data_IF_715323056633
#
_entry.id   IF_715323056633
#
_cell.length_a   1.000
_cell.length_b   1.000
_cell.length_c   1.000
_cell.angle_alpha   90.00
_cell.angle_beta   90.00
_cell.angle_gamma   90.00
#
_symmetry.space_group_name_H-M   'P 1'
#
loop_
_entity.id
_entity.type
_entity.pdbx_description
1 polymer ?
#
# COMPACT_ATOMS: atom_id res chain seq x y z
N UNK A 1 -25.99 5.04 5.02
CA UNK A 1 -24.94 4.60 3.74
C UNK A 1 -25.01 3.14 4.49
N UNK A 2 -24.84 1.98 4.03
CA UNK A 2 -24.78 0.57 4.63
C UNK A 2 -23.55 0.62 5.07
N UNK A 3 -23.07 -0.22 6.21
CA UNK A 3 -22.22 -1.08 7.19
C UNK A 3 -20.92 -1.32 5.93
N UNK A 4 -19.92 -1.43 6.59
CA UNK A 4 -18.95 -1.76 5.52
C UNK A 4 -17.70 -3.12 6.45
N UNK A 5 -17.64 -4.35 5.91
CA UNK A 5 -17.13 -5.03 6.59
C UNK A 5 -15.90 -5.94 5.66
N UNK A 6 -15.00 -6.18 6.47
CA UNK A 6 -13.47 -6.40 6.25
C UNK A 6 -13.52 -8.40 6.45
N UNK A 7 -13.91 -9.61 5.34
CA UNK A 7 -14.18 -10.30 5.54
C UNK A 7 -13.15 -11.52 5.72
N UNK A 8 -11.83 -11.00 4.46
CA UNK A 8 -11.01 -11.67 4.22
C UNK A 8 -9.89 -11.16 3.81
N UNK A 9 -8.78 -11.11 3.50
CA UNK A 9 -7.19 -10.88 3.24
C UNK A 9 -5.99 -11.31 3.05
N UNK A 10 -5.39 -11.32 1.58
CA UNK A 10 -4.75 -11.94 1.73
C UNK A 10 -2.94 -10.87 1.42
N UNK A 11 -2.00 -11.34 1.78
CA UNK A 11 -0.36 -10.51 1.93
C UNK A 11 0.62 -11.41 1.33
N UNK A 12 1.47 -10.28 0.80
CA UNK A 12 2.74 -10.61 0.37
C UNK A 12 3.61 -9.61 0.52
N UNK A 13 4.68 -9.45 1.44
CA UNK A 13 5.44 -8.62 2.12
C UNK A 13 6.77 -8.95 2.29
N UNK A 14 7.41 -8.20 2.25
CA UNK A 14 9.43 -8.00 2.02
C UNK A 14 9.37 -9.27 4.00
N UNK A 15 8.81 -8.81 5.09
CA UNK A 15 8.92 -9.38 6.05
C UNK A 15 8.10 -10.64 6.12
N UNK A 16 6.76 -10.80 5.87
CA UNK A 16 5.31 -11.46 5.93
C UNK A 16 5.33 -12.02 4.46
N UNK A 17 5.82 -13.12 4.17
CA UNK A 17 5.28 -13.74 2.64
C UNK A 17 3.75 -13.82 2.37
N UNK A 18 3.43 -14.44 3.39
CA UNK A 18 1.81 -14.38 4.09
C UNK A 18 0.91 -14.29 5.09
N UNK A 19 0.26 -14.36 5.53
CA UNK A 19 -0.86 -14.03 6.45
C UNK A 19 -0.56 -14.23 7.93
N UNK A 20 0.18 -16.07 7.68
CA UNK A 20 0.64 -16.38 9.01
C UNK A 20 1.41 -15.73 9.50
N UNK A 21 2.84 -15.35 9.07
CA UNK A 21 4.13 -15.02 8.65
C UNK A 21 3.75 -13.56 9.15
N UNK A 22 2.84 -12.80 8.74
CA UNK A 22 2.16 -11.62 9.13
C UNK A 22 1.84 -12.19 10.56
N UNK A 23 1.29 -12.59 11.27
CA UNK A 23 0.96 -12.91 12.36
C UNK A 23 1.89 -13.11 13.33
N UNK A 24 2.85 -14.03 12.88
CA UNK A 24 4.17 -13.91 13.61
C UNK A 24 5.44 -13.30 13.63
N UNK A 25 5.06 -12.08 12.80
CA UNK A 25 6.30 -11.01 12.86
C UNK A 25 5.50 -10.11 13.99
N UNK A 26 4.29 -9.82 13.77
CA UNK A 26 3.59 -8.61 14.95
C UNK A 26 3.58 -9.64 16.25
N UNK A 27 3.77 -11.03 16.30
CA UNK A 27 3.86 -11.60 17.92
C UNK A 27 5.54 -11.85 18.35
N UNK A 28 5.78 -11.65 17.51
CA UNK A 28 7.56 -11.33 17.75
C UNK A 28 7.35 -9.88 18.39
N UNK A 29 7.17 -8.64 17.74
CA UNK A 29 7.46 -7.24 18.52
C UNK A 29 8.66 -7.02 17.81
N UNK A 30 9.62 -7.99 16.86
CA UNK A 30 10.50 -7.60 16.52
C UNK A 30 10.39 -6.12 15.13
N UNK A 31 11.60 -5.59 15.84
CA UNK A 31 11.87 -3.81 14.83
C UNK A 31 12.94 -4.73 13.60
N UNK A 32 12.62 -4.06 12.42
CA UNK A 32 13.32 -4.27 11.30
C UNK A 32 14.98 -4.09 11.81
N UNK A 33 16.04 -5.09 11.94
CA UNK A 33 17.40 -4.70 11.88
C UNK A 33 17.83 -3.97 10.51
N UNK A 34 18.20 -2.77 10.65
CA UNK A 34 18.49 -2.28 9.47
C UNK A 34 20.04 -2.48 9.10
N UNK A 35 21.22 -3.31 10.06
CA UNK A 35 21.94 -3.68 9.32
C UNK A 35 22.43 -4.87 8.54
N UNK A 36 21.13 -5.81 8.45
CA UNK A 36 20.52 -6.80 7.93
C UNK A 36 19.71 -5.91 6.25
N UNK A 37 19.71 -5.19 6.01
CA UNK A 37 18.75 -4.72 5.07
C UNK A 37 19.49 -4.52 4.31
N UNK A 38 19.49 -4.77 2.74
CA UNK A 38 19.75 -4.18 1.65
C UNK A 38 19.09 -3.19 0.76
N UNK A 39 19.02 -2.14 1.03
CA UNK A 39 18.10 -1.25 0.50
C UNK A 39 18.36 -1.10 -0.72
N UNK A 40 19.19 -1.87 -1.70
CA UNK A 40 19.42 -1.54 -3.19
C UNK A 40 19.46 -2.62 -3.58
N UNK A 41 19.10 -3.90 -2.91
CA UNK A 41 18.78 -4.67 -3.85
C UNK A 41 17.57 -4.88 -4.70
N UNK A 42 17.35 -4.84 -5.93
CA UNK A 42 16.58 -5.21 -7.18
C UNK A 42 15.39 -6.27 -6.86
N UNK A 43 14.08 -5.80 -6.96
CA UNK A 43 13.00 -6.81 -6.38
C UNK A 43 12.46 -7.31 -7.83
N UNK A 44 13.00 -9.13 -7.66
CA UNK A 44 12.84 -10.20 -8.44
C UNK A 44 11.99 -11.23 -7.77
N UNK A 45 10.57 -10.79 -7.46
CA UNK A 45 9.70 -11.47 -6.68
C UNK A 45 9.22 -12.74 -7.49
N UNK A 46 9.46 -14.32 -6.91
CA UNK A 46 8.99 -15.33 -7.51
C UNK A 46 7.70 -15.49 -7.55
N UNK A 47 6.54 -15.76 -9.17
CA UNK A 47 5.43 -16.19 -8.98
C UNK A 47 5.21 -17.28 -8.29
N UNK A 48 4.75 -17.58 -6.87
CA UNK A 48 4.08 -18.63 -6.29
C UNK A 48 2.58 -18.93 -6.87
N UNK A 49 1.83 -18.09 -7.05
CA UNK A 49 0.52 -18.27 -8.05
C UNK A 49 0.69 -18.51 -9.14
N UNK A 50 1.69 -19.64 -9.70
CA UNK A 50 1.19 -19.90 -11.62
C UNK A 50 0.44 -20.83 -11.80
N UNK A 51 -0.40 -21.37 -11.07
CA UNK A 51 -1.44 -22.11 -11.46
C UNK A 51 -3.06 -20.37 -11.30
N UNK A 52 -2.86 -19.57 -11.13
CA UNK A 52 -3.67 -18.51 -10.98
C UNK A 52 -3.52 -17.36 -12.70
N UNK A 53 -2.79 -18.53 -12.89
CA UNK A 53 -2.24 -16.85 -14.14
C UNK A 53 -2.37 -18.25 -15.55
N UNK A 54 -2.78 -17.56 -16.70
CA UNK A 54 -2.47 -18.22 -17.90
C UNK A 54 -1.17 -17.98 -18.54
N UNK A 55 -0.98 -19.41 -19.09
CA UNK A 55 0.38 -19.06 -19.62
C UNK A 55 1.22 -18.36 -20.67
N UNK A 56 0.45 -17.62 -21.68
CA UNK A 56 0.22 -16.44 -21.97
C UNK A 56 0.67 -15.52 -21.52
N UNK A 57 -0.03 -15.09 -20.55
CA UNK A 57 0.31 -13.66 -19.71
C UNK A 57 1.61 -13.20 -18.79
N UNK A 58 1.94 -14.69 -18.93
CA UNK A 58 3.44 -14.83 -17.91
C UNK A 58 3.90 -14.02 -18.20
N UNK A 59 4.63 -13.73 -19.84
CA UNK A 59 5.79 -12.82 -19.87
C UNK A 59 5.12 -11.40 -20.25
N UNK A 60 4.30 -11.11 -19.87
CA UNK A 60 4.02 -9.45 -19.84
C UNK A 60 3.71 -9.25 -17.90
N UNK A 61 4.17 -9.74 -16.99
CA UNK A 61 3.65 -9.79 -15.43
C UNK A 61 4.90 -9.10 -15.46
N UNK A 62 4.61 -7.99 -14.63
CA UNK A 62 5.17 -6.93 -13.94
C UNK A 62 5.67 -6.83 -12.81
N UNK A 63 6.62 -6.75 -11.96
CA UNK A 63 7.25 -7.42 -10.35
C UNK A 63 5.47 -6.97 -9.24
N UNK A 64 4.88 -5.89 -9.78
CA UNK A 64 3.68 -5.60 -9.04
C UNK A 64 2.48 -6.23 -8.65
N UNK A 65 2.61 -7.15 -10.23
CA UNK A 65 1.36 -8.29 -10.68
C UNK A 65 2.15 -9.67 -10.43
N UNK A 66 3.19 -9.61 -10.39
CA UNK A 66 3.50 -10.98 -9.34
C UNK A 66 3.66 -10.70 -7.64
N UNK A 67 3.77 -9.58 -6.89
CA UNK A 67 3.52 -9.53 -5.61
C UNK A 67 1.88 -9.45 -5.28
N UNK A 68 0.67 -8.86 -6.22
CA UNK A 68 -0.52 -9.13 -5.77
C UNK A 68 -0.87 -10.21 -6.15
N UNK A 69 -0.44 -11.11 -6.94
CA UNK A 69 -1.09 -12.51 -7.44
C UNK A 69 -0.55 -13.42 -6.64
N UNK A 70 0.60 -13.59 -5.51
CA UNK A 70 0.99 -13.67 -4.50
C UNK A 70 0.00 -13.93 -2.88
N UNK A 71 -0.29 -12.29 -3.28
CA UNK A 71 -1.28 -11.97 -1.76
C UNK A 71 -2.69 -12.39 -2.31
N UNK A 72 -3.13 -12.58 -3.14
CA UNK A 72 -4.16 -13.49 -4.05
C UNK A 72 -4.44 -14.75 -3.91
N UNK A 73 -2.84 -15.11 -4.16
CA UNK A 73 -2.88 -16.83 -3.46
C UNK A 73 -2.71 -17.17 -1.95
N UNK A 74 -2.35 -16.42 -1.58
CA UNK A 74 -2.43 -16.38 0.31
C UNK A 74 -3.96 -16.26 0.50
N UNK A 75 -4.61 -15.42 -0.05
CA UNK A 75 -6.09 -15.06 0.25
C UNK A 75 -7.22 -16.53 -0.80
N UNK A 76 -6.70 -17.14 -1.38
CA UNK A 76 -6.94 -18.05 -2.22
C UNK A 76 -7.46 -19.40 -1.06
N UNK A 77 -6.08 -19.46 -0.04
CA UNK A 77 -6.05 -20.45 0.96
C UNK A 77 -7.46 -20.42 1.91
N UNK A 78 -7.80 -19.34 1.72
CA UNK A 78 -9.17 -18.82 2.67
C UNK A 78 -10.06 -18.83 2.50
N UNK A 79 -10.47 -18.44 1.33
CA UNK A 79 -11.91 -18.67 0.62
C UNK A 79 -11.65 -18.84 -0.96
N UNK A 80 -13.01 -19.24 -1.68
CA UNK A 80 -12.78 -19.86 -3.23
C UNK A 80 -12.83 -18.04 -3.85
N UNK A 81 -11.55 -17.91 -4.58
CA UNK A 81 -11.94 -16.57 -5.30
C UNK A 81 -13.32 -16.30 -6.13
N UNK A 82 -13.68 -17.23 -6.86
CA UNK A 82 -14.81 -17.39 -7.66
C UNK A 82 -16.25 -16.51 -6.72
N UNK A 83 -15.92 -16.75 -5.55
CA UNK A 83 -17.05 -15.27 -4.41
C UNK A 83 -16.20 -14.57 -4.64
N UNK A 84 -15.83 -13.30 -5.10
CA UNK A 84 -15.36 -12.27 -5.09
C UNK A 84 -15.50 -11.52 -6.67
N UNK A 85 -16.14 -12.69 -8.03
CA UNK A 85 -16.59 -12.14 -9.11
C UNK A 85 -17.47 -11.46 -9.56
N UNK A 86 -18.14 -11.26 -8.45
CA UNK A 86 -18.91 -10.24 -8.77
C UNK A 86 -18.75 -8.92 -7.74
N UNK A 87 -17.09 -8.95 -7.31
CA UNK A 87 -17.27 -8.02 -6.36
C UNK A 87 -16.41 -6.30 -7.36
N UNK A 88 -16.63 -5.35 -7.17
CA UNK A 88 -16.02 -4.60 -7.49
C UNK A 88 -14.71 -4.15 -7.24
N UNK A 89 -13.39 -4.14 -8.48
CA UNK A 89 -12.47 -3.88 -8.17
C UNK A 89 -11.34 -2.56 -8.05
N UNK A 90 -11.04 -2.27 -7.06
CA UNK A 90 -9.96 -0.97 -6.57
C UNK A 90 -8.58 -1.32 -6.77
N UNK A 91 -7.64 -0.47 -7.14
CA UNK A 91 -5.98 -0.93 -7.64
C UNK A 91 -5.48 0.35 -7.04
N UNK A 92 -4.28 -0.07 -5.99
CA UNK A 92 -3.73 1.34 -5.38
C UNK A 92 -1.84 0.58 -5.91
N UNK A 93 -1.34 0.49 -6.99
CA UNK A 93 -0.31 -0.29 -7.19
C UNK A 93 0.93 0.75 -7.92
N UNK A 94 2.00 0.66 -7.27
CA UNK A 94 3.03 1.56 -8.36
C UNK A 94 3.26 0.63 -10.07
N UNK A 95 3.79 1.15 -10.69
CA UNK A 95 4.10 0.84 -12.12
C UNK A 95 5.53 0.06 -12.02
N UNK A 96 5.69 -0.59 -12.86
CA UNK A 96 6.92 -1.79 -13.16
C UNK A 96 8.02 -0.43 -13.09
N UNK A 97 9.36 -0.43 -12.88
CA UNK A 97 10.45 0.17 -12.64
C UNK A 97 10.90 0.16 -14.54
N UNK A 98 11.37 1.17 -14.64
CA UNK A 98 12.19 1.21 -15.97
C UNK A 98 13.79 0.61 -16.08
N UNK A 99 14.04 -0.24 -16.41
CA UNK A 99 15.33 -0.95 -16.71
C UNK A 99 16.12 0.21 -17.40
N UNK A 100 16.33 1.31 -16.16
CA UNK A 100 17.47 2.26 -16.27
C UNK A 100 19.00 2.01 -16.96
N UNK A 101 19.09 0.86 -16.90
CA UNK A 101 20.42 0.22 -17.48
C UNK A 101 21.02 0.47 -18.87
N UNK A 102 19.76 -0.05 -19.85
CA UNK A 102 19.74 0.12 -21.19
C UNK A 102 19.84 1.75 -21.48
N UNK A 103 18.48 2.47 -20.73
CA UNK A 103 18.59 3.95 -20.85
C UNK A 103 19.95 4.97 -20.58
N UNK A 104 21.14 4.37 -19.45
CA UNK A 104 22.20 4.61 -19.45
C UNK A 104 23.44 4.32 -20.50
N UNK A 105 23.18 3.23 -20.72
CA UNK A 105 24.43 2.60 -21.77
C UNK A 105 23.77 3.67 -22.89
N UNK A 106 22.44 3.84 -23.48
CA UNK A 106 22.29 4.66 -24.87
C UNK A 106 23.08 5.80 -24.54
N UNK A 107 22.59 6.74 -23.45
CA UNK A 107 22.90 7.80 -22.96
C UNK A 107 24.53 8.36 -22.91
N UNK A 108 25.19 7.29 -22.87
CA UNK A 108 26.75 7.30 -22.34
C UNK A 108 27.48 7.12 -24.11
N UNK A 109 26.85 6.29 -24.82
CA UNK A 109 27.12 6.26 -26.32
C UNK A 109 26.94 7.27 -27.04
N UNK A 110 25.95 8.08 -26.59
CA UNK A 110 24.98 9.38 -27.73
C UNK A 110 25.15 10.81 -26.47
N UNK A 111 26.55 11.33 -25.85
CA UNK A 111 26.45 12.44 -25.06
C UNK A 111 25.66 13.53 -25.67
N UNK A 112 25.59 13.70 -26.85
CA UNK A 112 25.24 14.93 -27.18
C UNK A 112 23.78 15.35 -27.39
N UNK A 113 23.33 16.61 -27.31
CA UNK A 113 21.36 16.61 -27.41
C UNK A 113 21.11 16.71 -28.71
N UNK A 114 22.32 16.90 -29.72
CA UNK A 114 22.03 16.60 -31.47
C UNK A 114 21.66 15.01 -31.63
N UNK A 115 22.27 14.27 -31.03
CA UNK A 115 21.81 13.00 -30.62
C UNK A 115 20.47 12.47 -30.05
N UNK A 116 19.71 13.46 -29.82
CA UNK A 116 18.62 12.63 -29.17
C UNK A 116 18.06 11.84 -30.06
N UNK A 117 17.69 12.03 -31.47
CA UNK A 117 16.71 10.69 -32.30
C UNK A 117 17.50 9.73 -32.22
N UNK A 118 19.09 9.59 -32.48
CA UNK A 118 19.73 8.61 -32.48
C UNK A 118 19.54 7.31 -31.19
N UNK A 119 19.14 8.20 -29.76
CA UNK A 119 18.99 7.64 -28.67
C UNK A 119 17.72 7.42 -28.99
N UNK A 120 16.52 8.01 -29.17
CA UNK A 120 15.58 7.47 -29.53
C UNK A 120 15.11 5.77 -30.36
N UNK A 121 15.90 6.10 -31.37
CA UNK A 121 15.95 5.08 -32.50
C UNK A 121 16.56 4.01 -31.99
N UNK A 122 17.64 3.87 -31.28
CA UNK A 122 18.44 2.48 -30.53
C UNK A 122 17.41 2.35 -29.37
N UNK A 123 17.50 3.02 -28.56
CA UNK A 123 16.16 2.40 -27.12
C UNK A 123 15.15 1.58 -27.87
N UNK A 124 14.41 2.32 -29.01
CA UNK A 124 13.18 1.72 -29.72
C UNK A 124 13.62 -0.05 -30.13
N UNK A 125 15.10 -0.20 -31.04
CA UNK A 125 15.60 -0.94 -31.73
C UNK A 125 15.86 -1.75 -30.10
N UNK A 126 15.82 -1.68 -29.38
CA UNK A 126 16.94 -2.31 -28.43
C UNK A 126 15.82 -2.77 -27.24
N UNK A 127 14.79 -2.22 -27.08
CA UNK A 127 13.98 -2.53 -26.13
C UNK A 127 12.85 -3.73 -26.21
N UNK A 128 12.71 -4.46 -25.27
CA UNK A 128 11.40 -5.40 -25.39
C UNK A 128 10.36 -4.94 -25.67
N UNK A 129 9.00 -4.70 -26.86
CA UNK A 129 7.73 -4.34 -26.88
C UNK A 129 6.89 -4.82 -25.63
N UNK A 130 6.87 -5.83 -25.29
CA UNK A 130 6.61 -6.30 -23.90
C UNK A 130 7.15 -5.56 -22.54
N UNK A 131 7.72 -4.76 -22.41
CA UNK A 131 8.22 -3.76 -21.48
C UNK A 131 7.35 -2.79 -21.33
N UNK A 132 7.06 -2.41 -22.41
CA UNK A 132 5.70 -1.48 -22.81
C UNK A 132 4.37 -2.01 -21.80
N UNK A 133 4.14 -2.41 -22.22
CA UNK A 133 2.80 -2.98 -21.21
C UNK A 133 3.40 -4.07 -20.21
N UNK A 134 4.39 -3.95 -19.33
CA UNK A 134 4.41 -4.13 -18.12
C UNK A 134 4.72 -3.09 -17.29
N UNK A 135 5.20 -1.57 -18.13
CA UNK A 135 5.36 0.02 -17.42
C UNK A 135 3.84 0.28 -17.21
N UNK A 136 2.42 -0.43 -17.62
CA UNK A 136 1.75 0.33 -17.78
C UNK A 136 1.06 0.01 -16.02
N UNK A 137 0.24 1.04 -16.02
CA UNK A 137 -0.23 1.36 -13.95
C UNK A 137 -0.97 0.72 -14.38
N UNK A 138 -2.07 -0.12 -15.18
CA UNK A 138 -3.19 -0.62 -14.92
C UNK A 138 -2.50 -2.32 -15.24
N UNK A 139 -1.47 -2.57 -15.27
CA UNK A 139 -0.89 -3.89 -15.40
C UNK A 139 -1.57 -4.87 -14.11
N UNK A 140 -1.34 -4.25 -12.87
CA UNK A 140 -2.04 -5.07 -11.71
C UNK A 140 -3.49 -4.91 -11.95
N UNK A 141 -4.35 -4.41 -12.46
CA UNK A 141 -5.41 -3.93 -12.29
C UNK A 141 -6.24 -5.17 -13.66
N UNK A 142 -5.52 -5.05 -14.62
CA UNK A 142 -5.52 -6.27 -16.04
C UNK A 142 -5.60 -7.81 -15.55
N UNK A 143 -4.57 -7.91 -14.59
CA UNK A 143 -4.13 -9.78 -14.21
C UNK A 143 -4.94 -9.83 -12.83
N UNK A 144 -5.21 -9.02 -11.95
CA UNK A 144 -5.85 -9.31 -10.71
C UNK A 144 -7.55 -9.43 -11.55
N UNK A 145 -7.58 -8.58 -12.06
CA UNK A 145 -8.94 -9.04 -12.91
C UNK A 145 -9.76 -9.92 -13.48
N UNK A 146 -8.35 -10.80 -14.26
CA UNK A 146 -8.60 -11.88 -14.82
C UNK A 146 -9.04 -12.89 -13.85
N UNK A 147 -7.36 -12.89 -12.73
CA UNK A 147 -8.11 -13.99 -12.10
C UNK A 147 -9.37 -14.15 -11.15
N UNK A 148 -10.13 -13.17 -11.14
CA UNK A 148 -11.02 -12.74 -10.41
C UNK A 148 -11.79 -13.07 -10.89
N UNK A 149 -12.10 -13.65 -11.90
CA UNK A 149 -13.33 -13.92 -13.44
C UNK A 149 -13.69 -12.66 -13.92
N UNK A 150 -13.26 -12.65 -14.69
CA UNK A 150 -14.80 -11.04 -15.68
C UNK A 150 -14.68 -10.22 -15.29
N UNK A 151 -13.84 -9.63 -14.58
CA UNK A 151 -14.52 -7.85 -14.46
C UNK A 151 -14.11 -7.27 -15.19
N UNK A 152 -14.84 -6.64 -16.30
CA UNK A 152 -14.84 -6.05 -17.21
C UNK A 152 -14.75 -4.41 -16.65
N UNK A 153 -15.06 -3.79 -14.75
CA UNK A 153 -14.45 -2.64 -14.67
C UNK A 153 -13.63 -3.10 -13.40
N UNK A 154 -12.75 -1.99 -13.16
CA UNK A 154 -11.93 -1.75 -12.33
C UNK A 154 -11.23 -0.21 -12.17
N UNK A 155 -11.21 0.22 -11.21
CA UNK A 155 -10.45 1.30 -10.84
C UNK A 155 -8.83 1.36 -10.52
N UNK A 156 -8.33 1.93 -11.40
CA UNK A 156 -6.97 1.89 -10.91
C UNK A 156 -6.46 3.50 -10.22
N UNK A 157 -6.03 3.55 -9.13
CA UNK A 157 -5.82 4.72 -8.03
C UNK A 157 -4.38 5.16 -7.97
N UNK A 158 -4.02 6.56 -8.18
CA UNK A 158 -2.63 6.77 -8.02
C UNK A 158 -2.60 8.44 -7.15
N UNK A 159 -2.75 8.36 -5.82
CA UNK A 159 -2.68 8.80 -5.14
C UNK A 159 -1.36 9.19 -4.20
N UNK A 160 -0.12 8.68 -4.98
CA UNK A 160 1.43 8.22 -3.93
C UNK A 160 0.86 7.64 -2.87
N UNK A 161 1.62 7.65 -1.52
CA UNK A 161 1.14 6.98 -0.49
C UNK A 161 -0.69 7.45 -0.29
N UNK A 162 -1.46 8.00 -0.40
CA UNK A 162 -2.81 8.07 0.13
C UNK A 162 -3.59 6.78 -0.84
N UNK A 163 -3.06 6.22 -1.88
CA UNK A 163 -3.47 5.72 -2.97
C UNK A 163 -4.60 4.12 -2.34
N UNK A 164 -4.26 3.67 -1.48
CA UNK A 164 -4.88 2.85 -0.83
C UNK A 164 -5.81 2.84 0.24
N UNK A 165 -5.57 4.42 0.99
CA UNK A 165 -6.60 4.76 1.60
C UNK A 165 -7.66 5.55 0.80
N UNK A 166 -7.49 5.65 -0.05
CA UNK A 166 -8.27 6.89 -1.53
C UNK A 166 -9.18 5.34 -1.73
N UNK A 167 -8.57 4.17 -2.43
CA UNK A 167 -8.92 3.00 -2.69
C UNK A 167 -10.25 2.28 -2.03
N UNK A 168 -9.85 2.33 -0.43
CA UNK A 168 -10.45 2.01 0.56
C UNK A 168 -12.17 2.78 0.87
N UNK A 169 -11.77 4.23 0.23
CA UNK A 169 -12.88 5.25 0.48
C UNK A 169 -13.78 4.92 -0.46
N UNK A 170 -13.49 5.14 -1.69
CA UNK A 170 -14.13 4.51 -2.98
C UNK A 170 -14.85 3.18 -3.09
N UNK A 171 -14.40 2.19 -2.19
CA UNK A 171 -15.05 1.10 -2.17
C UNK A 171 -16.00 0.98 -0.89
N UNK A 172 -15.58 1.41 0.34
CA UNK A 172 -17.03 2.43 1.19
C UNK A 172 -18.38 2.65 0.45
N UNK A 173 -17.56 3.77 -0.14
CA UNK A 173 -18.96 4.61 -0.83
C UNK A 173 -19.53 3.79 -1.12
N UNK A 174 -19.31 2.94 -2.41
CA UNK A 174 -19.81 2.15 -3.59
C UNK A 174 -20.54 1.01 -2.46
N UNK A 175 -19.92 0.45 -1.98
CA UNK A 175 -20.71 -0.89 -0.94
C UNK A 175 -22.12 -0.09 0.01
N UNK A 176 -21.54 0.81 0.68
CA UNK A 176 -22.47 2.13 1.27
C UNK A 176 -23.43 2.56 0.53
N UNK A 177 -23.37 2.65 -0.74
CA UNK A 177 -24.63 2.97 -1.63
C UNK A 177 -25.61 2.05 -2.36
N UNK A 178 -24.99 1.17 -2.97
CA UNK A 178 -25.48 -0.16 -3.46
C UNK A 178 -25.64 -1.60 -3.19
N UNK A 179 -24.99 -1.85 -1.72
CA UNK A 179 -24.82 -3.09 -1.18
C UNK A 179 -24.08 -3.92 -1.76
N UNK A 180 -23.07 -4.99 -1.63
CA UNK A 180 -22.90 -5.90 -2.42
C UNK A 180 -21.05 -5.71 -1.95
N UNK A 181 -20.11 -6.54 -2.38
CA UNK A 181 -18.85 -6.98 -2.26
C UNK A 181 -17.99 -5.72 -3.20
N UNK A 182 -16.46 -5.26 -2.23
CA UNK A 182 -15.75 -4.89 -3.02
C UNK A 182 -14.03 -5.85 -3.14
N UNK A 183 -12.75 -5.47 -3.87
CA UNK A 183 -11.91 -5.55 -3.64
C UNK A 183 -10.77 -5.08 -3.92
N UNK A 184 -10.14 -4.53 -2.13
CA UNK A 184 -8.89 -3.30 -2.39
C UNK A 184 -7.90 -4.13 -2.63
N UNK A 185 -7.18 -3.81 -4.06
CA UNK A 185 -6.20 -4.39 -4.21
C UNK A 185 -4.60 -3.08 -4.44
N UNK A 186 -3.53 -3.37 -3.01
CA UNK A 186 -2.38 -2.27 -3.25
C UNK A 186 -1.15 -3.30 -3.41
N UNK A 187 -0.22 -2.43 -3.98
CA UNK A 187 1.24 -3.19 -3.99
C UNK A 187 2.12 -1.86 -4.60
N UNK A 188 3.27 -1.72 -3.95
CA UNK A 188 4.41 -0.96 -3.83
C UNK A 188 5.55 -1.50 -3.39
N UNK A 189 6.42 -0.79 -3.91
CA UNK A 189 7.90 -1.34 -4.45
C UNK A 189 8.93 0.32 -3.87
N UNK A 190 9.43 0.28 -2.41
CA UNK A 190 10.03 1.73 -2.11
C UNK A 190 11.35 1.73 -1.86
N UNK A 191 11.82 0.61 -2.18
CA UNK A 191 13.10 -0.05 -2.46
C UNK A 191 13.83 0.20 -4.25
N UNK A 192 12.89 0.68 -5.20
CA UNK A 192 12.68 1.33 -6.15
C UNK A 192 13.38 2.58 -6.56
N UNK A 193 14.46 2.45 -7.72
CA UNK A 193 15.25 3.40 -7.66
C UNK A 193 14.69 4.58 -7.94
N UNK A 194 13.16 5.20 -9.00
CA UNK A 194 12.36 6.23 -8.34
C UNK A 194 12.04 6.55 -7.24
N UNK A 195 12.03 5.83 -6.36
CA UNK A 195 11.27 5.67 -5.01
C UNK A 195 12.82 6.07 -3.95
N UNK A 196 13.62 5.64 -4.30
CA UNK A 196 15.17 5.58 -3.21
C UNK A 196 15.90 7.05 -4.02
N UNK A 197 15.29 7.49 -4.97
CA UNK A 197 16.29 8.70 -5.15
C UNK A 197 15.49 9.70 -4.50
N UNK A 198 14.29 10.06 -4.40
CA UNK A 198 13.28 11.23 -4.27
C UNK A 198 14.03 11.31 -2.88
N UNK A 199 14.03 10.27 -1.74
CA UNK A 199 14.12 10.07 -0.43
C UNK A 199 15.29 10.34 0.17
N UNK A 200 16.22 9.98 -0.95
CA UNK A 200 17.99 9.84 -0.92
C UNK A 200 18.01 11.39 -0.95
N UNK A 201 17.76 12.30 -1.69
CA UNK A 201 17.97 13.52 -2.42
C UNK A 201 17.75 14.14 -0.94
N UNK A 202 16.84 14.38 -0.30
CA UNK A 202 16.21 14.80 0.98
C UNK A 202 17.28 14.09 2.19
N UNK A 203 17.87 12.98 2.46
CA UNK A 203 18.43 12.47 3.39
C UNK A 203 17.42 11.51 4.34
N UNK A 204 16.40 11.23 3.61
CA UNK A 204 15.35 10.61 4.59
C UNK A 204 14.68 9.23 4.62
N UNK A 205 15.93 8.57 4.31
CA UNK A 205 16.21 7.25 4.16
C UNK A 205 16.55 6.82 5.51
N UNK A 206 16.54 5.87 6.25
CA UNK A 206 16.84 5.22 7.40
C UNK A 206 17.98 4.50 6.97
N UNK A 207 19.18 4.64 6.91
CA UNK A 207 20.17 3.60 6.09
C UNK A 207 21.12 2.42 7.41
N UNK A 208 21.07 2.99 8.73
CA UNK A 208 21.33 2.27 9.88
C UNK A 208 20.49 2.42 11.42
N UNK A 209 21.05 1.51 12.13
CA UNK A 209 20.36 1.62 13.47
C UNK A 209 20.95 2.78 14.22
N UNK A 210 22.08 3.52 13.48
CA UNK A 210 22.09 4.68 14.72
C UNK A 210 21.25 6.05 14.22
N UNK A 211 20.57 5.83 12.99
CA UNK A 211 20.20 7.12 12.02
C UNK A 211 18.52 7.27 13.23
N UNK A 212 18.58 8.68 13.60
CA UNK A 212 17.73 8.89 14.10
C UNK A 212 15.77 9.39 13.28
N UNK A 213 16.28 9.43 11.61
CA UNK A 213 15.23 10.04 11.16
C UNK A 213 15.47 9.25 10.07
N UNK A 214 14.64 9.33 8.83
CA UNK A 214 13.84 8.83 7.30
C UNK A 214 13.24 7.19 7.57
N UNK A 215 12.55 6.92 6.15
CA UNK A 215 11.92 5.72 5.96
C UNK A 215 12.78 4.38 6.56
N UNK A 216 12.38 3.63 6.40
CA UNK A 216 12.45 2.09 6.44
C UNK A 216 11.89 1.41 5.05
N UNK A 217 12.80 1.38 3.73
CA UNK A 217 12.05 1.02 2.71
C UNK A 217 11.74 -0.08 2.58
N UNK A 218 10.67 -0.67 1.83
CA UNK A 218 10.21 -2.10 2.09
C UNK A 218 8.94 -1.78 0.78
N UNK A 219 8.87 -3.45 0.29
CA UNK A 219 8.14 -3.50 -0.76
C UNK A 219 7.27 -4.80 -0.35
N UNK A 220 5.92 -4.57 -1.04
CA UNK A 220 4.85 -5.85 -0.97
C UNK A 220 3.68 -5.54 -1.83
N UNK A 221 2.68 -6.25 -1.10
CA UNK A 221 0.92 -6.29 -1.65
C UNK A 221 -0.09 -7.20 -0.52
N UNK A 222 -0.79 -6.42 -0.46
CA UNK A 222 -2.35 -6.59 0.09
C UNK A 222 -3.28 -6.70 -1.25
N UNK A 223 -4.55 -7.76 -0.33
CA UNK A 223 -5.57 -7.86 -0.75
C UNK A 223 -6.81 -7.52 0.16
N UNK A 224 -8.18 -6.88 0.17
CA UNK A 224 -8.81 -7.09 1.09
C UNK A 224 -9.92 -7.19 0.61
N UNK A 225 -10.87 -8.29 0.67
CA UNK A 225 -12.46 -8.04 0.85
C UNK A 225 -13.38 -7.79 1.27
N UNK A 226 -13.88 -6.60 0.79
CA UNK A 226 -14.65 -5.97 1.68
C UNK A 226 -16.60 -5.94 1.25
N UNK A 227 -17.33 -5.92 2.17
CA UNK A 227 -18.37 -6.68 2.13
C UNK A 227 -19.53 -5.87 2.78
N UNK A 228 -20.87 -5.61 2.62
CA UNK A 228 -22.22 -5.11 2.98
C UNK A 228 -22.31 -6.16 4.40
N UNK A 229 -22.25 -7.78 4.14
CA UNK A 229 -22.80 -8.35 4.85
C UNK A 229 -21.97 -8.52 6.48
N UNK A 230 -22.37 -8.05 7.47
CA UNK A 230 -21.50 -9.02 8.66
C UNK A 230 -21.32 -10.09 9.27
N UNK A 231 -21.73 -11.12 8.68
CA UNK A 231 -21.37 -12.27 8.85
C UNK A 231 -19.74 -12.58 8.84
N UNK A 232 -19.27 -13.76 9.51
CA UNK A 232 -17.69 -13.97 9.45
C UNK A 232 -16.73 -12.83 9.07
N UNK A 233 -17.23 -11.55 9.53
CA UNK A 233 -16.52 -10.07 9.33
C UNK A 233 -15.42 -10.50 10.73
N UNK A 234 -14.45 -9.86 10.18
CA UNK A 234 -12.91 -9.81 11.06
C UNK A 234 -12.51 -8.93 11.27
N UNK A 235 -13.37 -7.70 11.05
CA UNK A 235 -13.45 -6.23 11.29
C UNK A 235 -14.63 -5.65 10.09
N UNK A 236 -14.66 -4.11 10.91
CA UNK A 236 -16.30 -2.73 10.51
C UNK A 236 -15.39 -1.91 10.01
N UNK A 237 -15.39 -0.94 8.94
CA UNK A 237 -14.84 0.03 8.34
C UNK A 237 -16.33 1.46 8.78
N UNK A 238 -15.71 1.82 10.36
CA UNK A 238 -16.72 3.16 10.20
C UNK A 238 -16.92 3.67 9.29
N UNK A 239 -15.69 4.78 8.88
CA UNK A 239 -15.42 5.76 8.25
C UNK A 239 -14.29 5.88 7.31
N UNK A 240 -14.28 6.97 6.11
CA UNK A 240 -12.55 6.58 5.80
C UNK A 240 -12.89 8.40 4.95
N UNK A 241 -12.13 8.87 6.07
CA UNK A 241 -11.85 10.39 5.52
C UNK A 241 -10.39 11.12 5.03
N UNK A 242 -10.57 11.55 3.85
CA UNK A 242 -9.60 12.24 3.03
C UNK A 242 -9.89 13.82 2.46
N UNK A 243 -8.72 14.51 3.03
CA UNK A 243 -8.56 15.91 2.93
C UNK A 243 -7.76 15.71 1.59
N UNK A 244 -8.42 16.14 0.81
CA UNK A 244 -7.19 16.80 -0.49
C UNK A 244 -6.42 18.18 -0.55
N UNK A 245 -5.37 18.14 -0.48
CA UNK A 245 -4.45 19.27 -0.16
C UNK A 245 -3.29 18.65 -0.75
N UNK A 246 -2.63 20.12 -1.60
CA UNK A 246 -1.19 19.79 -2.82
C UNK A 246 -0.48 20.60 -1.97
N UNK A 247 -0.15 19.99 -0.39
CA UNK A 247 0.87 19.97 0.27
C UNK A 247 2.01 18.63 0.23
N UNK A 248 3.35 19.20 0.04
CA UNK A 248 4.59 18.44 0.31
C UNK A 248 4.42 17.75 1.62
N UNK A 249 4.00 18.93 2.76
CA UNK A 249 4.38 18.30 4.25
C UNK A 249 2.86 18.97 4.77
N UNK A 250 2.26 17.88 5.77
CA UNK A 250 1.53 18.54 6.44
C UNK A 250 1.74 18.59 8.28
N UNK A 251 1.29 19.98 8.66
CA UNK A 251 1.96 20.51 9.51
C UNK A 251 0.82 20.12 10.70
N UNK A 252 1.31 20.53 12.36
CA UNK A 252 0.13 20.16 13.30
C UNK A 252 -0.81 20.73 13.07
N UNK A 253 -1.54 21.76 12.41
CA UNK A 253 -2.70 22.58 12.57
C UNK A 253 -3.54 21.57 11.41
N UNK A 254 -3.26 21.09 10.08
CA UNK A 254 -3.74 20.51 9.17
C UNK A 254 -4.13 19.00 10.28
N UNK A 255 -3.35 18.09 10.66
CA UNK A 255 -3.37 17.44 11.46
C UNK A 255 -5.06 17.32 12.67
N UNK A 256 -4.45 18.63 13.56
CA UNK A 256 -5.52 18.79 14.37
C UNK A 256 -6.91 19.15 13.68
N UNK A 257 -7.17 19.71 12.54
CA UNK A 257 -7.78 20.22 11.80
C UNK A 257 -8.68 18.89 11.37
N UNK A 258 -8.17 17.29 10.97
CA UNK A 258 -8.56 16.36 10.94
C UNK A 258 -9.43 15.55 12.09
N UNK A 259 -8.20 15.20 12.92
CA UNK A 259 -8.38 14.69 14.38
C UNK A 259 -9.79 15.65 15.11
N UNK A 260 -9.99 16.72 15.00
CA UNK A 260 -11.08 17.62 15.82
C UNK A 260 -12.54 17.33 15.24
N UNK A 261 -12.62 17.04 13.55
CA UNK A 261 -13.16 17.02 13.12
C UNK A 261 -14.09 15.66 13.12
N UNK A 262 -12.82 14.25 13.51
CA UNK A 262 -13.15 12.93 13.26
C UNK A 262 -13.65 12.77 15.39
N UNK A 263 -12.85 13.61 15.92
CA UNK A 263 -13.35 13.21 17.55
C UNK A 263 -15.14 14.02 17.57
N UNK A 264 -15.70 14.87 16.63
CA UNK A 264 -17.16 15.23 16.91
C UNK A 264 -17.69 14.33 16.40
N UNK A 265 -17.26 13.13 15.40
CA UNK A 265 -18.24 12.15 14.78
C UNK A 265 -18.20 11.02 15.72
N UNK A 266 -17.26 10.95 15.95
CA UNK A 266 -16.09 9.38 16.84
C UNK A 266 -16.24 9.17 18.24
N UNK A 267 -15.76 10.37 18.78
CA UNK A 267 -15.31 10.49 20.06
C UNK A 267 -13.91 10.07 19.84
N UNK A 268 -13.17 9.89 20.92
CA UNK A 268 -11.71 9.15 21.24
C UNK A 268 -11.43 7.63 20.76
N UNK A 269 -10.77 7.36 20.15
CA UNK A 269 -10.84 6.18 19.44
C UNK A 269 -9.58 5.06 21.14
N UNK A 270 -9.38 3.88 20.57
CA UNK A 270 -8.92 3.57 21.82
C UNK A 270 -7.19 3.35 21.05
N UNK A 271 -7.18 3.22 19.98
CA UNK A 271 -5.92 2.71 19.69
C UNK A 271 -6.14 4.11 18.51
N UNK A 272 -4.43 4.61 18.09
CA UNK A 272 -4.35 5.15 16.99
C UNK A 272 -2.96 4.26 15.98
N UNK A 273 -3.87 4.25 14.69
CA UNK A 273 -2.32 3.45 14.24
C UNK A 273 -1.30 4.79 13.73
N UNK A 274 0.00 5.20 13.97
CA UNK A 274 0.09 6.49 13.30
C UNK A 274 0.64 6.41 11.89
N UNK A 275 0.70 7.32 10.91
CA UNK A 275 1.21 7.19 9.98
C UNK A 275 2.91 7.47 9.90
N UNK A 276 3.44 8.27 10.64
CA UNK A 276 4.81 8.40 11.43
C UNK A 276 5.72 7.17 10.38
N UNK A 277 6.09 8.15 9.53
CA UNK A 277 6.73 7.41 8.38
C UNK A 277 8.57 7.59 8.53
N UNK A 278 8.61 7.57 9.72
CA UNK A 278 10.37 7.60 10.42
C UNK A 278 10.88 8.98 9.70
N UNK A 279 9.94 10.04 8.81
CA UNK A 279 10.95 11.28 9.12
C UNK A 279 10.36 12.40 9.96
N UNK A 280 11.56 12.75 11.02
CA UNK A 280 11.35 13.21 12.39
C UNK A 280 10.33 14.63 12.14
N UNK A 281 10.20 15.89 10.82
CA UNK A 281 9.50 16.80 11.14
C UNK A 281 7.99 16.40 10.52
N UNK A 282 7.41 15.60 9.78
CA UNK A 282 6.55 14.91 9.67
C UNK A 282 5.63 13.76 11.11
N UNK A 283 6.80 12.79 11.40
CA UNK A 283 6.12 12.00 12.53
C UNK A 283 5.89 12.98 13.46
N UNK A 284 6.91 14.16 14.17
CA UNK A 284 6.29 15.17 14.84
C UNK A 284 5.03 16.04 15.11
N UNK A 285 4.77 16.28 13.88
CA UNK A 285 3.78 16.71 13.31
C UNK A 285 2.31 16.18 14.04
N UNK A 286 2.38 14.62 13.14
CA UNK A 286 1.14 14.19 13.30
C UNK A 286 1.51 14.02 14.94
N UNK A 287 2.07 12.99 15.92
CA UNK A 287 2.37 12.53 16.83
C UNK A 287 2.24 14.01 17.89
N UNK A 288 2.12 15.08 17.95
CA UNK A 288 2.44 16.45 19.04
C UNK A 288 0.46 16.55 18.71
N UNK A 289 0.08 16.74 17.69
CA UNK A 289 -1.43 16.79 17.20
C UNK A 289 -2.40 15.84 17.97
N UNK A 290 -1.60 14.62 17.46
CA UNK A 290 -2.39 13.36 18.39
C UNK A 290 -2.58 13.33 19.75
N UNK A 291 -1.50 13.77 20.86
CA UNK A 291 -1.27 13.93 22.03
C UNK A 291 -2.02 15.09 22.54
N UNK A 292 -2.37 15.88 21.73
CA UNK A 292 -3.28 16.88 21.90
C UNK A 292 -4.74 16.91 22.49
N UNK A 293 -5.25 16.66 20.76
CA UNK A 293 -6.72 16.01 20.67
C UNK A 293 -7.01 14.51 21.30
N UNK A 294 -6.53 13.78 21.24
CA UNK A 294 -6.67 12.37 21.61
C UNK A 294 -5.57 11.80 22.89
N UNK A 295 -5.47 12.79 23.62
CA UNK A 295 -4.57 12.15 25.07
C UNK A 295 -4.83 11.38 25.76
N UNK A 296 -5.75 10.27 25.86
CA UNK A 296 -5.85 8.74 26.35
C UNK A 296 -5.63 7.68 25.21
N UNK A 297 -5.53 8.03 24.20
CA UNK A 297 -5.31 6.76 23.03
C UNK A 297 -4.20 6.20 23.16
N UNK A 298 -3.74 4.95 23.04
CA UNK A 298 -2.76 4.44 22.65
C UNK A 298 -2.23 4.15 21.47
N UNK A 299 -0.87 5.07 20.97
CA UNK A 299 -0.06 5.15 19.95
C UNK A 299 0.48 3.65 19.30
N UNK A 300 0.01 3.42 18.27
CA UNK A 300 0.80 1.95 17.65
C UNK A 300 1.46 2.62 16.15
N UNK A 301 3.18 2.39 15.88
CA UNK A 301 3.86 2.48 14.45
C UNK A 301 4.11 0.98 14.14
N UNK A 302 3.69 0.63 12.75
CA UNK A 302 3.97 -1.08 12.50
C UNK A 302 4.83 -0.93 11.57
N UNK A 303 5.48 0.59 10.97
CA UNK A 303 6.40 0.31 9.61
C UNK A 303 7.82 0.81 10.64
N UNK A 304 7.88 0.31 11.71
CA UNK A 304 9.51 -0.30 12.42
C UNK A 304 9.49 -1.68 12.26
N UNK A 305 8.27 -2.10 12.03
CA UNK A 305 8.79 -3.93 11.87
C UNK A 305 8.24 -3.96 10.40
N UNK A 306 7.28 -3.70 9.60
CA UNK A 306 6.53 -3.83 8.18
C UNK A 306 7.75 -3.01 7.20
N UNK A 307 8.32 -2.03 7.59
CA UNK A 307 8.88 -0.85 6.93
C UNK A 307 7.59 0.24 6.55
N UNK A 308 8.43 1.04 5.80
CA UNK A 308 7.73 2.23 4.66
C UNK A 308 7.70 1.39 3.29
N UNK A 309 5.95 1.17 3.02
CA UNK A 309 5.28 0.67 1.79
C UNK A 309 5.06 1.58 0.57
N UNK A 310 4.89 2.96 1.02
CA UNK A 310 3.70 3.69 0.05
C UNK A 310 3.39 3.61 0.26
N UNK A 311 1.98 3.00 -1.01
CA UNK A 311 0.48 2.87 -1.48
C UNK A 311 0.67 1.97 -0.65
N UNK A 312 0.69 0.91 -0.30
CA UNK A 312 0.45 -0.07 0.31
C UNK A 312 0.33 0.16 2.23
N UNK A 313 0.49 1.02 2.52
CA UNK A 313 0.71 1.34 3.61
C UNK A 313 -0.95 1.47 4.67
N UNK A 314 -1.41 2.20 4.67
CA UNK A 314 -3.28 2.04 4.56
C UNK A 314 -3.84 0.50 4.60
N UNK A 315 -3.46 -0.27 3.26
CA UNK A 315 -4.03 -1.92 3.58
C UNK A 315 -3.30 -2.56 4.52
N UNK A 316 -1.98 -2.32 4.35
CA UNK A 316 -0.89 -3.15 5.64
C UNK A 316 -1.18 -2.59 7.01
N UNK A 317 -1.31 -1.60 7.42
CA UNK A 317 -1.63 -1.05 8.26
C UNK A 317 -3.12 -1.61 9.17
N UNK A 318 -3.89 -1.77 8.12
CA UNK A 318 -5.58 -2.30 8.60
C UNK A 318 -5.18 -3.80 9.11
N UNK A 319 -4.47 -4.75 7.59
CA UNK A 319 -3.93 -6.10 8.13
C UNK A 319 -3.55 -6.28 9.52
N UNK A 320 -2.07 -4.96 9.99
CA UNK A 320 -1.50 -5.72 10.94
C UNK A 320 -2.57 -5.36 12.32
N UNK A 321 -3.54 -4.36 12.21
CA UNK A 321 -4.46 -4.34 13.56
C UNK A 321 -5.06 -5.54 13.71
N UNK A 322 -5.86 -5.86 12.49
CA UNK A 322 -6.68 -7.24 12.70
C UNK A 322 -5.99 -8.21 13.04
N UNK A 323 -4.49 -8.69 12.60
CA UNK A 323 -3.57 -9.49 13.66
C UNK A 323 -2.87 -9.36 14.69
N UNK A 324 -3.01 -8.41 15.17
CA UNK A 324 -2.23 -7.83 16.38
C UNK A 324 -3.08 -8.63 17.62
N UNK A 325 -2.20 -9.49 18.54
CA UNK A 325 -2.76 -10.19 19.29
C UNK A 325 -3.10 -9.29 20.56
N UNK A 326 -2.32 -7.85 20.46
CA UNK A 326 -2.28 -7.21 21.87
C UNK A 326 -3.64 -6.22 21.44
N UNK A 327 -4.19 -5.97 20.73
CA UNK A 327 -5.42 -4.91 20.03
C UNK A 327 -6.31 -6.38 20.66
N UNK A 328 -7.34 -6.08 21.27
CA UNK A 328 -8.23 -7.01 21.61
C UNK A 328 -10.13 -6.75 20.34
N UNK A 329 -10.69 -7.59 20.81
CA UNK A 329 -11.59 -7.35 19.48
C UNK A 329 -12.46 -6.46 20.25
N UNK A 330 -13.28 -6.10 19.51
CA UNK A 330 -14.41 -4.73 19.54
C UNK A 330 -13.87 -3.60 19.95
N UNK A 331 -12.10 -3.26 19.64
CA UNK A 331 -11.28 -2.26 20.05
C UNK A 331 -11.60 -1.16 18.72
N UNK A 332 -11.60 0.08 18.68
CA UNK A 332 -12.28 1.29 18.04
C UNK A 332 -10.82 1.73 17.67
N UNK A 333 -10.26 1.58 16.50
CA UNK A 333 -8.70 1.91 15.71
C UNK A 333 -8.87 2.76 15.30
N UNK A 334 -8.22 3.99 14.82
CA UNK A 334 -7.57 5.15 14.07
C UNK A 334 -6.79 5.15 13.21
N UNK A 335 -6.65 4.65 11.63
CA UNK A 335 -5.78 4.55 11.14
C UNK A 335 -5.20 5.71 10.26
N UNK A 336 -4.28 6.58 10.36
CA UNK A 336 -3.68 7.73 9.61
C UNK A 336 -3.15 7.24 8.23
N UNK A 337 -2.82 8.01 7.25
CA UNK A 337 -2.66 8.13 5.96
C UNK A 337 -2.15 9.64 5.17
N UNK A 338 -0.88 9.63 4.95
CA UNK A 338 -0.48 10.71 4.04
C UNK A 338 0.05 10.70 2.45
N UNK A 339 -0.30 11.77 1.57
CA UNK A 339 0.34 11.13 0.24
C UNK A 339 0.63 13.11 -0.15
N UNK A 340 2.14 12.63 -0.35
CA UNK A 340 2.79 14.21 -0.94
C UNK A 340 2.21 14.41 -2.20
N UNK A 341 1.97 15.94 -1.85
CA UNK A 341 0.95 16.69 -3.08
C UNK A 341 -0.38 15.97 -3.30
N UNK A 342 -1.34 15.28 -2.49
CA UNK A 342 -2.57 15.16 -2.47
C UNK A 342 -3.76 14.99 -1.31
N UNK A 343 -2.68 15.14 -0.34
CA UNK A 343 -3.38 14.76 0.83
C UNK A 343 -2.91 13.92 2.43
N UNK A 344 -4.02 14.38 3.04
CA UNK A 344 -4.20 12.97 4.25
C UNK A 344 -5.77 12.89 4.63
N UNK A 345 -5.37 11.90 5.73
CA UNK A 345 -6.62 10.90 6.03
C UNK A 345 -6.54 10.19 6.92
N UNK A 346 -7.87 9.94 7.65
CA UNK A 346 -7.78 8.53 8.15
C UNK A 346 -8.85 7.24 8.08
N UNK A 347 -8.63 6.45 9.07
CA UNK A 347 -9.96 5.26 8.73
C UNK A 347 -9.93 4.97 9.73
N UNK A 348 -11.47 4.59 10.34
CA UNK A 348 -12.29 4.38 11.68
C UNK A 348 -12.76 2.25 11.29
N UNK A 349 -12.06 1.89 12.14
CA UNK A 349 -11.90 0.53 12.09
C UNK A 349 -12.07 -0.07 13.89
N UNK A 350 -13.33 -0.65 13.47
CA UNK A 350 -13.51 -1.93 14.95
C UNK A 350 -12.87 -3.40 14.51
N UNK A 351 -11.98 -3.47 15.05
CA UNK A 351 -11.62 -5.26 15.22
C UNK A 351 -12.72 -5.96 15.39
N UNK A 352 -12.84 -6.96 14.86
CA UNK A 352 -14.07 -8.11 15.09
C UNK A 352 -13.55 -9.57 15.85
#
# INVERSE_FOLDING_TARGET
MHPVYIKNYGVHQEYAHDSEKLKQLLLSGANIDLDSVDFYESLHPTLKAKALVQREDRSVLNNMSKLVLNALYDLSSKIDLMHLSDAKLYTAADSEEHSFANIFDVCKRHPSRESLFLHIKEYKDTSNPLDMLRLLPTNVLYHTSKVLLDHEEGTPLRTASLSGLTAIKLACSDIGFEQGKAVVVSAANMKSFESLVVFKKFNEIRESNDSVSGIIPSWGAAVLHLDSDPEEAIGQILSVTVKYRPKMKFDIHDWEQLFNSEREVHGEPDIIVSYENGIKEQSSAEINAIDKVFPNSKVINYKRTTGYTGKLNNVLDILCCLNDPSIPNNTTVMLNGTGINYGYGCIWLIKR
#
